data_IF_967686581892
#
_entry.id   IF_967686581892
#
_cell.length_a   1.000
_cell.length_b   1.000
_cell.length_c   1.000
_cell.angle_alpha   90.00
_cell.angle_beta   90.00
_cell.angle_gamma   90.00
#
_symmetry.space_group_name_H-M   'P 1'
#
loop_
_entity.id
_entity.type
_entity.pdbx_description
1 polymer ?
#
# COMPACT_ATOMS: atom_id res chain seq x y z
N UNK A 1 -52.89 -18.19 -30.39
CA UNK A 1 -52.80 -16.58 -30.61
C UNK A 1 -51.48 -16.39 -30.27
N UNK A 2 -51.23 -15.91 -31.13
CA UNK A 2 -50.30 -14.79 -31.25
C UNK A 2 -49.92 -13.37 -29.96
N UNK A 3 -49.66 -13.66 -28.64
CA UNK A 3 -49.87 -12.49 -27.61
C UNK A 3 -48.95 -11.35 -28.95
N UNK A 4 -49.84 -10.18 -29.00
CA UNK A 4 -49.04 -8.33 -29.36
C UNK A 4 -48.33 -8.47 -27.88
N UNK A 5 -47.06 -7.68 -28.18
CA UNK A 5 -46.90 -6.93 -27.08
C UNK A 5 -46.92 -5.70 -27.30
N UNK A 6 -47.50 -5.34 -26.17
CA UNK A 6 -48.27 -3.69 -25.71
C UNK A 6 -47.14 -2.95 -25.62
N UNK A 7 -47.52 -1.66 -26.58
CA UNK A 7 -46.10 -0.73 -26.80
C UNK A 7 -46.04 -0.16 -25.12
N UNK A 8 -46.66 -0.75 -23.98
CA UNK A 8 -45.81 -0.18 -22.92
C UNK A 8 -44.94 -1.14 -22.18
N UNK A 9 -45.10 -2.32 -22.42
CA UNK A 9 -44.46 -3.53 -21.63
C UNK A 9 -42.78 -3.15 -21.80
N UNK A 10 -42.13 -2.77 -23.34
CA UNK A 10 -40.62 -2.17 -23.34
C UNK A 10 -40.59 -0.86 -22.42
N UNK A 11 -41.63 0.04 -22.90
CA UNK A 11 -41.22 1.04 -22.14
C UNK A 11 -41.04 1.08 -20.61
N UNK A 12 -41.57 0.07 -19.86
CA UNK A 12 -41.60 0.15 -18.48
C UNK A 12 -40.42 -0.86 -18.04
N UNK A 13 -39.70 -1.59 -18.97
CA UNK A 13 -38.44 -2.60 -18.63
C UNK A 13 -37.13 -1.72 -18.74
N UNK A 14 -37.36 -0.89 -19.90
CA UNK A 14 -36.52 0.34 -19.99
C UNK A 14 -36.23 1.08 -18.98
N UNK A 15 -37.20 1.67 -18.21
CA UNK A 15 -37.42 2.57 -17.56
C UNK A 15 -36.66 1.79 -16.43
N UNK A 16 -37.08 0.79 -15.82
CA UNK A 16 -36.39 -0.21 -14.51
C UNK A 16 -34.96 -0.28 -14.93
N UNK A 17 -34.74 -0.52 -15.79
CA UNK A 17 -33.37 -0.87 -16.43
C UNK A 17 -32.32 0.06 -15.89
N UNK A 18 -33.05 1.53 -16.52
CA UNK A 18 -31.80 2.93 -16.60
C UNK A 18 -31.88 3.43 -14.79
N UNK A 19 -33.29 3.05 -13.78
CA UNK A 19 -32.86 3.34 -12.92
C UNK A 19 -32.08 2.46 -11.98
N UNK A 20 -31.54 0.70 -12.42
CA UNK A 20 -30.74 -0.09 -11.62
C UNK A 20 -29.52 0.15 -11.99
N UNK A 21 -29.66 0.98 -13.32
CA UNK A 21 -27.89 1.24 -13.88
C UNK A 21 -27.30 2.46 -13.26
N UNK A 22 -28.35 3.16 -12.88
CA UNK A 22 -27.77 4.56 -12.35
C UNK A 22 -27.23 3.75 -10.65
N UNK A 23 -27.70 3.15 -10.09
CA UNK A 23 -27.29 2.89 -8.85
C UNK A 23 -25.99 1.95 -8.99
N UNK A 24 -25.85 0.68 -9.72
CA UNK A 24 -25.12 -0.10 -9.83
C UNK A 24 -23.62 1.04 -10.36
N UNK A 25 -23.92 1.63 -11.04
CA UNK A 25 -22.04 2.31 -11.21
C UNK A 25 -21.98 2.96 -10.31
N UNK A 26 -22.56 3.56 -9.48
CA UNK A 26 -21.94 4.52 -8.13
C UNK A 26 -21.46 3.09 -7.62
N UNK A 27 -21.54 1.72 -6.95
CA UNK A 27 -21.41 0.67 -6.95
C UNK A 27 -20.00 0.39 -6.53
N UNK A 28 -20.06 0.20 -8.19
CA UNK A 28 -18.92 -0.44 -8.75
C UNK A 28 -17.71 0.32 -8.36
N UNK A 29 -17.99 1.85 -9.26
CA UNK A 29 -16.81 2.65 -8.76
C UNK A 29 -16.25 2.68 -7.10
N UNK A 30 -17.21 2.55 -6.02
CA UNK A 30 -16.60 2.29 -5.00
C UNK A 30 -15.55 0.90 -4.36
N UNK A 31 -16.54 -0.10 -4.92
CA UNK A 31 -15.82 -1.16 -5.09
C UNK A 31 -14.68 -1.42 -5.69
N UNK A 32 -14.24 -0.53 -6.51
CA UNK A 32 -12.89 -0.76 -7.66
C UNK A 32 -11.49 -0.39 -6.44
N UNK A 33 -12.47 1.01 -5.90
CA UNK A 33 -11.52 1.68 -5.03
C UNK A 33 -11.00 0.97 -3.70
N UNK A 34 -11.82 0.23 -3.03
CA UNK A 34 -11.57 -0.72 -2.14
C UNK A 34 -10.88 -1.57 -2.64
N UNK A 35 -10.99 -2.11 -3.82
CA UNK A 35 -9.90 -3.53 -4.14
C UNK A 35 -8.29 -2.33 -4.51
N UNK A 36 -8.59 -1.83 -4.77
CA UNK A 36 -6.88 -0.77 -5.16
C UNK A 36 -6.22 -0.66 -3.48
N UNK A 37 -7.12 -0.03 -3.04
CA UNK A 37 -6.89 0.19 -1.03
C UNK A 37 -6.10 -1.58 -1.15
N UNK A 38 -7.27 -2.07 -1.09
CA UNK A 38 -6.78 -3.62 0.04
C UNK A 38 -5.49 -4.35 -1.13
N UNK A 39 -5.03 -3.94 -2.46
CA UNK A 39 -3.92 -4.42 -3.12
C UNK A 39 -2.75 -3.58 -2.52
N UNK A 40 -2.89 -2.28 -2.24
CA UNK A 40 -1.79 -1.53 -1.88
C UNK A 40 -1.40 -2.24 -0.16
N UNK A 41 -2.31 -2.46 0.59
CA UNK A 41 -2.23 -3.16 1.94
C UNK A 41 -1.52 -4.08 1.84
N UNK A 42 -1.82 -5.48 1.03
CA UNK A 42 -1.36 -6.84 1.23
C UNK A 42 0.33 -6.70 0.38
N UNK A 43 0.46 -5.93 -0.63
CA UNK A 43 2.06 -5.32 -1.42
C UNK A 43 2.63 -4.98 0.26
N UNK A 44 1.89 -4.08 0.71
CA UNK A 44 3.29 -3.44 1.60
C UNK A 44 3.56 -4.41 3.06
N UNK A 45 2.33 -5.00 3.40
CA UNK A 45 2.65 -6.36 4.28
C UNK A 45 3.34 -7.21 4.24
N UNK A 46 2.90 -7.73 2.73
CA UNK A 46 3.94 -8.65 2.24
C UNK A 46 5.73 -8.15 2.20
N UNK A 47 5.80 -7.16 1.60
CA UNK A 47 7.09 -6.34 1.40
C UNK A 47 7.74 -6.50 3.15
N UNK A 48 7.21 -5.83 4.02
CA UNK A 48 7.88 -5.89 5.34
C UNK A 48 8.02 -7.35 5.86
N UNK A 49 6.80 -8.36 5.46
CA UNK A 49 7.19 -9.25 5.95
C UNK A 49 8.49 -10.42 5.37
N UNK A 50 8.35 -10.02 3.78
CA UNK A 50 10.18 -10.62 3.16
C UNK A 50 11.15 -9.93 3.77
N UNK A 51 11.28 -8.41 3.66
CA UNK A 51 12.28 -7.84 4.31
C UNK A 51 12.82 -8.85 5.91
N UNK A 52 11.94 -8.70 6.21
CA UNK A 52 12.08 -9.20 8.07
C UNK A 52 12.51 -10.18 8.00
N UNK A 53 12.08 -11.47 7.11
CA UNK A 53 12.31 -12.51 6.89
C UNK A 53 13.91 -12.93 6.72
N UNK A 54 14.12 -12.53 5.10
CA UNK A 54 15.07 -11.90 5.26
C UNK A 54 16.23 -11.63 6.26
N UNK A 55 15.60 -10.47 6.79
CA UNK A 55 16.49 -9.96 7.85
C UNK A 55 17.03 -11.43 9.04
N UNK A 56 16.24 -11.95 9.33
CA UNK A 56 16.30 -13.00 10.45
C UNK A 56 17.31 -14.19 9.97
N UNK A 57 16.83 -14.43 8.93
CA UNK A 57 17.81 -15.13 8.06
C UNK A 57 19.30 -14.72 7.83
N UNK A 58 19.38 -13.64 7.58
CA UNK A 58 20.80 -13.46 7.28
C UNK A 58 21.57 -12.34 8.36
N UNK A 59 21.12 -11.75 8.84
CA UNK A 59 21.50 -10.99 9.89
C UNK A 59 21.68 -9.94 9.85
N UNK A 60 21.77 -9.69 8.40
CA UNK A 60 21.56 -7.99 8.17
C UNK A 60 20.41 -7.72 7.02
N UNK A 61 20.50 -6.62 6.35
CA UNK A 61 19.85 -6.17 5.28
C UNK A 61 20.67 -6.57 4.03
N UNK A 62 19.77 -6.50 2.82
CA UNK A 62 20.81 -7.16 1.68
C UNK A 62 21.36 -5.49 0.96
N UNK A 63 22.63 -5.28 0.73
CA UNK A 63 23.02 -4.52 0.39
C UNK A 63 24.27 -4.71 -1.13
N UNK A 64 23.37 -3.27 -2.05
CA UNK A 64 24.14 -2.84 -3.03
C UNK A 64 25.44 -2.39 -3.13
N UNK A 65 26.56 -2.68 -2.85
CA UNK A 65 27.88 -3.01 -2.97
C UNK A 65 28.38 -1.55 -3.34
N UNK A 66 27.82 -1.62 -4.89
CA UNK A 66 27.98 -0.54 -5.51
C UNK A 66 27.56 1.12 -5.58
N UNK A 67 26.51 1.43 -4.85
CA UNK A 67 25.85 2.50 -4.57
C UNK A 67 25.67 2.40 -2.65
N UNK A 68 26.32 1.38 -1.92
CA UNK A 68 25.82 1.79 -0.36
C UNK A 68 24.60 1.64 -0.25
N UNK A 69 23.54 1.39 -0.77
CA UNK A 69 22.41 1.09 -0.69
C UNK A 69 21.47 -0.36 0.04
N UNK A 70 20.47 -0.15 0.40
CA UNK A 70 19.30 -1.40 0.83
C UNK A 70 19.22 -1.61 -0.47
N UNK A 71 19.53 -3.03 -0.92
CA UNK A 71 18.78 -3.96 -2.26
C UNK A 71 17.30 -4.59 -2.08
N UNK A 72 16.02 -3.55 -2.24
CA UNK A 72 14.68 -4.51 -1.92
C UNK A 72 14.88 -5.67 -3.01
N UNK A 73 15.32 -5.79 -4.62
CA UNK A 73 14.82 -6.51 -4.97
C UNK A 73 15.88 -8.25 -4.57
N UNK A 74 16.68 -8.09 -4.05
CA UNK A 74 17.31 -9.33 -2.98
C UNK A 74 16.37 -9.54 -2.30
N UNK A 75 15.20 -8.73 -1.47
CA UNK A 75 14.61 -9.08 -0.55
C UNK A 75 13.07 -9.57 -0.60
N UNK A 76 12.85 -8.43 -1.66
CA UNK A 76 10.86 -8.59 -1.81
C UNK A 76 10.49 -8.56 -3.24
N UNK A 77 9.60 -9.26 -3.82
CA UNK A 77 9.13 -8.74 -5.27
C UNK A 77 7.99 -7.91 -5.11
N UNK A 78 7.37 -7.48 -3.84
CA UNK A 78 6.47 -6.56 -3.68
C UNK A 78 6.62 -5.45 -3.74
N UNK A 79 5.82 -4.11 -4.57
CA UNK A 79 5.97 -2.93 -4.58
C UNK A 79 6.93 -2.41 -5.88
N UNK A 80 7.38 -1.30 -5.79
CA UNK A 80 7.83 -0.74 -7.33
C UNK A 80 9.63 -0.06 -6.63
N UNK A 81 10.06 -0.60 -7.40
CA UNK A 81 11.34 -0.13 -6.75
C UNK A 81 11.64 1.05 -7.93
N UNK A 82 12.14 2.63 -7.04
CA UNK A 82 12.03 3.59 -8.11
C UNK A 82 14.02 3.79 -9.06
N UNK A 83 14.26 4.49 -9.67
CA UNK A 83 15.78 4.63 -10.38
C UNK A 83 17.03 4.86 -8.80
N UNK A 84 16.30 5.52 -7.74
CA UNK A 84 16.98 5.82 -6.69
C UNK A 84 17.08 4.05 -5.53
N UNK A 85 16.70 3.28 -6.11
CA UNK A 85 16.88 1.94 -5.67
C UNK A 85 15.34 2.01 -4.25
N UNK A 86 14.77 2.60 -3.79
CA UNK A 86 13.80 3.30 -2.92
C UNK A 86 12.57 1.73 -3.03
N UNK A 87 11.84 1.80 -2.46
CA UNK A 87 10.73 0.70 -2.26
C UNK A 87 9.49 1.71 -2.36
N UNK A 88 8.31 1.80 -3.26
CA UNK A 88 7.08 2.51 -3.29
C UNK A 88 5.99 1.62 -3.24
N UNK A 89 5.20 2.48 -2.74
CA UNK A 89 3.85 1.37 -3.01
C UNK A 89 2.89 2.47 -3.31
N UNK A 90 2.36 2.31 -4.88
CA UNK A 90 1.18 3.35 -5.48
C UNK A 90 -0.04 3.26 -5.15
N UNK A 91 -0.98 3.93 -4.92
CA UNK A 91 -2.23 3.81 -6.02
C UNK A 91 -2.64 4.67 -6.68
N UNK A 92 -3.07 4.59 -8.04
CA UNK A 92 -3.12 4.85 -8.66
C UNK A 92 -1.39 5.52 -9.19
N UNK A 93 -1.47 7.29 -8.82
CA UNK A 93 -0.61 7.50 -9.74
C UNK A 93 -0.44 8.86 -8.33
N UNK A 94 -0.74 8.22 -6.86
CA UNK A 94 -0.24 8.82 -5.87
C UNK A 94 0.43 7.90 -5.05
N UNK A 95 1.92 8.12 -4.61
CA UNK A 95 3.09 7.26 -4.10
C UNK A 95 2.12 7.60 -2.14
N UNK A 96 1.41 6.35 -2.17
CA UNK A 96 1.14 6.20 -0.21
C UNK A 96 2.04 5.60 1.03
N UNK A 97 2.73 5.17 0.06
CA UNK A 97 3.96 4.25 0.82
C UNK A 97 5.13 4.34 0.63
N UNK A 98 6.67 4.69 1.23
CA UNK A 98 7.59 4.50 0.38
C UNK A 98 9.29 4.15 1.63
N UNK A 99 9.97 3.03 1.57
CA UNK A 99 10.84 2.65 2.22
C UNK A 99 12.01 3.29 1.48
N UNK A 100 13.01 4.28 1.83
CA UNK A 100 14.05 4.61 1.45
C UNK A 100 15.26 4.08 1.29
N UNK A 101 16.41 3.75 0.45
CA UNK A 101 16.78 2.66 0.37
C UNK A 101 18.07 3.05 1.04
N UNK A 102 18.32 4.54 1.61
CA UNK A 102 19.27 5.05 2.26
C UNK A 102 19.68 4.19 3.63
N UNK A 103 20.76 3.75 4.62
CA UNK A 103 20.33 4.29 6.05
C UNK A 103 20.41 5.32 6.64
N UNK A 104 19.24 5.50 7.49
CA UNK A 104 19.76 6.91 8.32
C UNK A 104 20.56 6.49 9.20
N UNK A 105 21.73 7.15 8.89
CA UNK A 105 22.88 7.81 9.60
C UNK A 105 22.87 8.56 10.84
N UNK A 106 21.93 8.67 11.23
CA UNK A 106 21.37 9.21 12.97
C UNK A 106 21.20 8.15 13.77
N UNK A 107 21.09 6.50 13.34
CA UNK A 107 21.32 5.99 14.36
C UNK A 107 21.59 4.93 14.19
N UNK A 108 23.07 4.76 14.95
CA UNK A 108 23.87 3.76 14.83
C UNK A 108 23.83 2.38 14.39
N UNK A 109 22.00 1.83 14.48
CA UNK A 109 21.77 0.70 14.50
C UNK A 109 21.43 0.16 12.74
N UNK A 110 22.43 -0.50 12.01
CA UNK A 110 22.05 -0.77 10.23
C UNK A 110 20.43 -1.64 10.34
N UNK A 111 19.25 -1.63 11.30
CA UNK A 111 18.41 -2.18 11.74
C UNK A 111 16.99 -1.15 10.73
N UNK A 112 16.79 -0.39 10.67
CA UNK A 112 16.15 0.75 10.75
C UNK A 112 16.29 1.52 9.49
N UNK A 113 15.30 1.36 8.21
CA UNK A 113 14.59 2.10 7.07
C UNK A 113 14.37 3.14 7.34
N UNK A 114 14.03 4.55 6.62
CA UNK A 114 13.57 5.56 6.71
C UNK A 114 12.03 5.34 5.64
N UNK A 115 11.09 5.64 6.60
CA UNK A 115 9.48 5.64 6.05
C UNK A 115 8.71 6.93 5.71
N UNK A 116 8.31 6.99 4.63
CA UNK A 116 7.74 8.11 3.99
C UNK A 116 6.45 7.29 4.21
N UNK A 117 5.00 8.57 4.44
CA UNK A 117 3.79 7.86 4.26
C UNK A 117 3.08 9.33 3.28
N UNK A 118 2.07 8.70 2.30
CA UNK A 118 1.34 10.04 1.46
C UNK A 118 0.27 10.04 2.15
N UNK A 119 -0.01 11.82 2.65
CA UNK A 119 -1.14 11.49 2.65
C UNK A 119 -2.80 11.85 1.98
N UNK A 120 -1.82 12.11 0.94
CA UNK A 120 -2.99 12.48 -0.56
C UNK A 120 -4.42 11.46 -1.06
N UNK A 121 -5.57 11.86 -1.47
CA UNK A 121 -6.32 11.04 -2.07
C UNK A 121 -6.77 9.48 -1.57
N UNK A 122 -6.34 8.64 -1.68
CA UNK A 122 -6.32 7.00 -1.42
C UNK A 122 -5.71 6.86 -0.32
N UNK A 123 -4.33 7.41 -0.29
CA UNK A 123 -3.47 6.93 0.64
C UNK A 123 -4.08 7.46 2.33
N UNK A 124 -4.25 8.58 2.39
CA UNK A 124 -5.08 8.86 3.57
C UNK A 124 -5.85 7.72 3.92
N UNK A 125 -7.29 7.59 3.00
CA UNK A 125 -7.58 6.59 3.39
C UNK A 125 -7.07 5.14 3.97
N UNK A 126 -5.90 4.46 3.29
CA UNK A 126 -5.30 3.29 3.70
C UNK A 126 -4.77 3.83 5.10
N UNK A 127 -4.60 4.93 5.93
CA UNK A 127 -3.80 4.98 7.05
C UNK A 127 -4.76 5.07 7.88
N UNK A 128 -6.26 5.54 7.70
CA UNK A 128 -7.18 5.42 8.32
C UNK A 128 -7.79 4.11 8.76
N UNK A 129 -7.15 3.05 7.68
CA UNK A 129 -7.66 1.60 8.47
C UNK A 129 -7.12 1.46 9.32
N UNK A 130 -7.88 0.52 10.31
CA UNK A 130 -7.67 -0.41 11.38
C UNK A 130 -5.69 -0.89 11.29
N UNK A 131 -6.07 -1.70 10.55
CA UNK A 131 -4.36 -2.37 10.51
C UNK A 131 -3.66 -1.41 10.31
N UNK A 132 -3.37 0.05 9.07
CA UNK A 132 -2.22 0.63 9.24
C UNK A 132 -2.63 1.57 10.34
N UNK A 133 -3.42 1.63 11.07
CA UNK A 133 -3.23 2.62 12.85
C UNK A 133 -2.19 1.84 13.18
N UNK A 134 -2.44 0.67 13.52
CA UNK A 134 -1.59 -0.37 14.39
C UNK A 134 -0.18 -0.12 13.83
N UNK A 135 -0.03 -0.39 12.16
CA UNK A 135 1.71 -0.53 11.75
C UNK A 135 2.14 1.26 11.71
N UNK A 136 1.41 2.34 12.08
CA UNK A 136 2.25 3.29 12.05
C UNK A 136 2.14 3.24 13.35
N UNK A 137 1.97 2.76 14.55
CA UNK A 137 1.93 3.05 16.20
C UNK A 137 3.73 1.82 16.17
N UNK A 138 4.00 0.79 15.87
CA UNK A 138 5.25 0.16 15.59
C UNK A 138 6.10 0.50 14.68
N UNK A 139 5.61 2.01 14.12
CA UNK A 139 7.03 2.82 13.39
C UNK A 139 7.40 4.06 14.42
N UNK A 140 8.98 4.05 14.53
CA UNK A 140 9.37 5.02 15.35
C UNK A 140 9.31 6.34 14.66
N UNK A 141 9.01 7.02 15.10
CA UNK A 141 8.78 8.62 14.80
C UNK A 141 9.99 9.42 14.87
N UNK A 142 10.85 10.10 13.88
CA UNK A 142 11.65 11.15 14.16
C UNK A 142 11.41 12.21 15.42
N UNK A 143 12.47 12.88 16.05
CA UNK A 143 12.42 13.56 16.88
C UNK A 143 12.39 15.16 15.94
N UNK A 144 11.48 15.58 15.83
CA UNK A 144 11.35 17.21 14.97
C UNK A 144 10.97 17.02 13.51
N UNK A 145 10.60 15.86 13.24
CA UNK A 145 9.95 16.13 11.33
C UNK A 145 8.75 15.03 11.77
N UNK A 146 7.55 15.78 10.97
CA UNK A 146 6.09 15.58 10.97
C UNK A 146 5.66 13.78 10.07
N UNK A 147 6.89 13.92 9.39
CA UNK A 147 6.36 12.81 8.14
C UNK A 147 7.64 11.77 7.89
N UNK A 148 8.29 12.12 8.56
CA UNK A 148 9.13 11.04 8.28
C UNK A 148 9.30 9.57 9.63
N UNK A 149 9.06 8.53 9.37
CA UNK A 149 9.11 7.30 10.04
C UNK A 149 10.27 6.58 10.02
N UNK A 150 10.36 5.39 11.04
CA UNK A 150 11.48 4.58 10.80
C UNK A 150 10.51 3.02 11.12
N UNK A 151 10.90 1.66 10.01
CA UNK A 151 10.65 0.71 10.21
C UNK A 151 12.25 -0.22 11.17
N UNK A 152 12.51 -0.54 12.19
CA UNK A 152 12.99 -1.11 12.79
C UNK A 152 12.86 -2.98 12.31
N UNK A 153 13.85 -3.44 11.80
CA UNK A 153 14.17 -5.09 11.20
C UNK A 153 14.19 -5.99 12.33
N UNK A 154 14.08 -7.12 13.10
CA UNK A 154 15.14 -7.80 13.35
C UNK A 154 14.51 -8.02 14.89
N UNK A 155 14.19 -6.43 15.55
CA UNK A 155 13.49 -6.66 16.88
C UNK A 155 12.47 -7.81 17.53
N UNK A 156 11.98 -7.98 18.60
CA UNK A 156 10.83 -8.69 19.12
C UNK A 156 9.73 -8.19 19.11
N UNK A 157 9.29 -7.21 18.78
CA UNK A 157 8.43 -6.29 18.23
C UNK A 157 8.01 -6.40 16.94
N UNK A 158 8.71 -7.46 16.08
CA UNK A 158 8.04 -7.63 14.86
C UNK A 158 6.46 -7.58 14.94
N UNK A 159 5.43 -6.72 13.99
CA UNK A 159 4.48 -6.34 13.36
C UNK A 159 3.69 -7.47 13.34
N UNK A 160 3.01 -7.92 14.24
CA UNK A 160 1.70 -9.45 13.94
C UNK A 160 0.74 -9.11 14.64
#
# INVERSE_FOLDING_TARGET
>A
MKKAFTMIEPIFVIVIMGILAAVIISKINATREDAKLTKAMSEIVVAIQDINAYYISEGKLAIDTKNNRVDFRAMTNAGVIDSSGNLGFFIKDDECFFISSFFNTGHNDENYLGVNIGENGLCKRLWETPEFKQLGQTMLRSAGETSSYFISFGTTRAIF
#
